data_IF_561693201344
#
_entry.id   IF_561693201344
#
_cell.length_a   1.000
_cell.length_b   1.000
_cell.length_c   1.000
_cell.angle_alpha   90.00
_cell.angle_beta   90.00
_cell.angle_gamma   90.00
#
_symmetry.space_group_name_H-M   'P 1'
#
loop_
_entity.id
_entity.type
_entity.pdbx_description
1 polymer ?
#
# COMPACT_ATOMS: atom_id res chain seq x y z
N UNK A 1 -6.48 -3.44 31.41
CA UNK A 1 -6.43 -5.13 31.00
C UNK A 1 -5.62 -4.95 29.57
N UNK A 2 -4.65 -5.71 29.36
CA UNK A 2 -3.72 -5.05 28.33
C UNK A 2 -4.20 -6.52 27.06
N UNK A 3 -4.34 -5.77 25.83
CA UNK A 3 -4.67 -6.39 24.95
C UNK A 3 -2.92 -6.54 24.54
N UNK A 4 -2.80 -7.76 23.96
CA UNK A 4 -1.72 -8.25 23.02
C UNK A 4 -2.32 -8.79 21.85
N UNK A 5 -1.82 -8.15 20.47
CA UNK A 5 -1.82 -8.07 19.82
C UNK A 5 -0.88 -9.46 18.70
N UNK A 6 -1.41 -10.16 18.21
CA UNK A 6 -0.61 -11.46 17.79
C UNK A 6 -1.34 -11.88 15.93
N UNK A 7 0.26 -11.82 15.08
CA UNK A 7 -0.20 -12.05 13.64
C UNK A 7 -1.53 -12.04 12.71
N UNK A 8 -1.10 -11.49 11.65
CA UNK A 8 -1.56 -10.28 10.97
C UNK A 8 -1.25 -10.75 9.48
N UNK A 9 -1.97 -11.06 8.65
CA UNK A 9 -2.13 -11.64 7.43
C UNK A 9 -2.29 -10.30 6.62
N UNK A 10 -0.88 -10.51 5.55
CA UNK A 10 -0.75 -9.20 4.26
C UNK A 10 -0.41 -10.26 3.26
N UNK A 11 -0.99 -9.58 2.18
CA UNK A 11 -0.77 -10.10 1.23
C UNK A 11 0.75 -9.99 0.18
N UNK A 12 1.45 -10.90 -0.02
CA UNK A 12 2.84 -11.04 -1.01
C UNK A 12 3.29 -9.40 -1.47
N UNK A 13 4.06 -9.22 -1.70
CA UNK A 13 4.35 -8.35 -2.78
C UNK A 13 4.36 -8.67 -3.77
N UNK A 14 4.12 -8.16 -5.14
CA UNK A 14 3.52 -8.97 -6.48
C UNK A 14 4.23 -7.53 -7.51
N UNK A 15 5.02 -8.29 -8.50
CA UNK A 15 4.90 -7.41 -9.93
C UNK A 15 3.65 -7.40 -10.31
N UNK A 16 3.28 -6.17 -10.73
CA UNK A 16 2.32 -5.60 -11.41
C UNK A 16 2.47 -6.23 -12.77
N UNK A 17 1.33 -6.23 -13.88
CA UNK A 17 1.24 -6.80 -15.06
C UNK A 17 -0.06 -5.97 -15.97
N UNK A 18 0.00 -5.55 -17.12
CA UNK A 18 -0.72 -5.56 -17.57
C UNK A 18 -2.40 -5.49 -17.17
N UNK A 19 -2.22 -7.40 -16.72
CA UNK A 19 -3.51 -7.75 -16.37
C UNK A 19 -4.44 -7.13 -14.88
N UNK A 20 -3.44 -6.21 -14.93
CA UNK A 20 -4.18 -5.74 -13.19
C UNK A 20 -4.61 -4.37 -13.81
N UNK A 21 -4.61 -3.67 -14.81
CA UNK A 21 -5.26 -2.65 -15.28
C UNK A 21 -6.27 -3.36 -16.11
N UNK A 22 -7.81 -3.11 -15.89
CA UNK A 22 -8.94 -3.68 -16.57
C UNK A 22 -9.78 -2.76 -16.53
N UNK A 23 -9.80 -1.69 -15.66
CA UNK A 23 -10.68 -0.41 -15.91
C UNK A 23 -10.29 0.38 -16.88
N UNK A 24 -11.23 1.38 -17.28
CA UNK A 24 -11.71 1.97 -18.17
C UNK A 24 -11.67 3.72 -18.10
N UNK A 25 -10.06 4.35 -18.71
CA UNK A 25 -9.76 5.01 -18.47
C UNK A 25 -11.00 6.66 -18.43
N UNK A 26 -10.82 7.24 -17.29
CA UNK A 26 -11.73 8.24 -17.33
C UNK A 26 -11.80 9.40 -18.56
N UNK A 27 -12.58 9.53 -19.21
CA UNK A 27 -12.58 11.02 -20.92
C UNK A 27 -12.40 12.19 -20.20
N UNK A 28 -11.68 12.29 -18.87
CA UNK A 28 -11.57 13.77 -18.40
C UNK A 28 -10.49 14.10 -18.96
N UNK A 29 -9.76 15.58 -18.58
CA UNK A 29 -8.28 15.60 -19.08
C UNK A 29 -7.27 15.85 -18.19
N UNK A 30 -7.01 14.47 -17.98
CA UNK A 30 -5.63 14.03 -16.76
C UNK A 30 -4.29 13.76 -17.68
N UNK A 31 -3.12 14.84 -17.25
CA UNK A 31 -2.03 14.11 -17.94
C UNK A 31 -1.86 12.86 -17.82
N UNK A 32 -2.48 12.26 -16.80
CA UNK A 32 -2.13 10.72 -16.68
C UNK A 32 -2.15 9.70 -17.52
N UNK A 33 -1.14 8.85 -18.04
CA UNK A 33 -1.42 7.95 -18.85
C UNK A 33 -2.29 6.32 -18.17
N UNK A 34 -2.20 6.46 -16.87
CA UNK A 34 -2.19 5.27 -16.02
C UNK A 34 -2.82 5.64 -14.95
N UNK A 35 -3.47 4.82 -13.99
CA UNK A 35 -3.46 4.85 -12.70
C UNK A 35 -3.90 3.38 -12.19
N UNK A 36 -3.24 3.47 -10.89
CA UNK A 36 -3.15 2.01 -9.85
C UNK A 36 -4.39 3.05 -8.87
N UNK A 37 -5.18 1.96 -8.68
CA UNK A 37 -5.94 1.81 -7.56
C UNK A 37 -6.13 0.77 -6.55
N UNK A 38 -5.38 1.69 -4.95
CA UNK A 38 -5.03 0.41 -3.81
C UNK A 38 -5.86 1.04 -3.00
N UNK A 39 -6.65 -0.12 -2.53
CA UNK A 39 -7.32 0.32 -1.25
C UNK A 39 -6.62 -0.51 -0.18
N UNK A 40 -6.75 0.39 1.12
CA UNK A 40 -6.33 -0.56 2.53
C UNK A 40 -7.31 -0.73 3.41
N UNK A 41 -7.76 -1.78 4.13
CA UNK A 41 -8.60 -2.09 5.64
C UNK A 41 -8.02 -3.13 6.19
N UNK A 42 -8.56 -2.36 7.26
CA UNK A 42 -8.60 -3.58 8.31
C UNK A 42 -9.74 -3.75 9.03
N UNK A 43 -9.49 -5.30 9.66
CA UNK A 43 -10.30 -5.78 10.95
C UNK A 43 -9.53 -6.53 11.87
N UNK A 44 -10.30 -6.87 12.91
CA UNK A 44 -9.77 -7.68 14.39
C UNK A 44 -10.91 -8.29 14.87
N UNK A 45 -10.53 -9.37 15.34
CA UNK A 45 -10.84 -10.09 16.34
C UNK A 45 -10.70 -10.47 17.58
N UNK A 46 -11.21 -9.64 18.66
CA UNK A 46 -11.38 -10.03 20.39
C UNK A 46 -11.38 -11.37 20.82
N UNK A 47 -10.16 -11.92 21.76
CA UNK A 47 -10.42 -13.09 22.06
C UNK A 47 -10.08 -12.72 23.35
N UNK A 48 -10.81 -13.48 24.32
CA UNK A 48 -10.59 -14.05 25.72
C UNK A 48 -9.98 -15.30 25.91
N UNK A 49 -8.72 -14.95 26.75
CA UNK A 49 -7.69 -16.32 26.61
C UNK A 49 -7.36 -16.00 28.54
N UNK A 50 -7.36 -16.93 29.24
CA UNK A 50 -7.28 -17.16 30.65
C UNK A 50 -7.19 -15.71 31.44
N UNK A 51 -8.16 -14.88 30.94
CA UNK A 51 -8.74 -13.70 31.38
C UNK A 51 -7.55 -12.37 30.63
N UNK A 52 -6.99 -12.51 29.89
CA UNK A 52 -6.74 -11.49 29.10
C UNK A 52 -7.14 -11.47 28.04
N UNK A 53 -7.67 -10.49 27.40
CA UNK A 53 -7.74 -9.83 26.30
C UNK A 53 -6.73 -9.87 24.77
N UNK A 54 -7.37 -10.22 23.76
CA UNK A 54 -6.15 -10.17 22.61
C UNK A 54 -6.99 -9.49 21.53
N UNK A 55 -5.92 -8.84 20.77
CA UNK A 55 -6.82 -8.61 19.46
C UNK A 55 -5.73 -9.29 18.35
N UNK A 56 -6.48 -9.83 17.81
CA UNK A 56 -6.05 -10.09 16.32
C UNK A 56 -6.26 -9.34 14.91
N UNK A 57 -5.35 -8.64 14.59
CA UNK A 57 -6.08 -7.55 13.20
C UNK A 57 -5.45 -8.42 11.93
N UNK A 58 -6.15 -8.11 11.25
CA UNK A 58 -6.20 -8.00 10.16
C UNK A 58 -5.69 -6.75 9.40
N UNK A 59 -4.98 -6.64 8.32
CA UNK A 59 -4.64 -5.83 7.36
C UNK A 59 -4.44 -6.02 5.70
N UNK A 60 -5.82 -5.68 5.42
CA UNK A 60 -5.49 -6.34 3.82
C UNK A 60 -5.60 -4.72 3.03
N UNK A 61 -4.89 -5.50 1.84
CA UNK A 61 -4.41 -4.49 0.87
C UNK A 61 -4.86 -4.77 -0.35
N UNK A 62 -6.08 -4.34 -1.16
CA UNK A 62 -6.44 -4.77 -2.62
C UNK A 62 -6.10 -3.70 -3.33
N UNK A 63 -5.14 -4.16 -4.73
CA UNK A 63 -4.93 -3.56 -5.78
C UNK A 63 -6.19 -3.51 -7.00
N UNK A 64 -7.13 -2.55 -7.23
CA UNK A 64 -8.32 -2.89 -7.36
C UNK A 64 -8.33 -2.90 -9.41
N UNK A 65 -8.75 -3.96 -10.09
CA UNK A 65 -8.19 -4.24 -10.92
C UNK A 65 -9.40 -3.36 -11.76
N UNK A 66 -10.29 -3.30 -11.86
CA UNK A 66 -11.67 -2.60 -12.48
C UNK A 66 -11.62 -0.88 -12.49
N UNK A 67 -10.30 -0.66 -11.50
CA UNK A 67 -11.01 0.83 -11.03
C UNK A 67 -9.75 1.10 -11.29
N UNK A 68 -8.21 0.69 -11.69
CA UNK A 68 -6.71 0.60 -12.36
C UNK A 68 -7.18 0.91 -13.66
N UNK A 69 -6.24 1.47 -14.33
CA UNK A 69 -7.03 1.72 -16.10
C UNK A 69 -5.31 1.69 -16.45
N UNK A 70 -5.30 1.56 -18.01
CA UNK A 70 -4.04 2.12 -18.42
C UNK A 70 -4.70 2.67 -20.19
N UNK A 71 -3.90 3.50 -20.26
CA UNK A 71 -4.37 4.27 -21.42
C UNK A 71 -3.82 3.92 -22.41
N UNK A 72 -4.08 2.65 -23.14
CA UNK A 72 -3.45 2.37 -24.40
C UNK A 72 -3.25 2.91 -25.43
N UNK A 73 -3.94 4.13 -25.83
CA UNK A 73 -4.26 4.79 -26.73
C UNK A 73 -3.14 5.66 -26.76
N UNK A 74 -2.63 6.16 -25.92
CA UNK A 74 -1.35 7.21 -25.47
C UNK A 74 -0.28 5.99 -25.54
N UNK A 75 0.11 4.82 -25.12
CA UNK A 75 1.13 4.02 -25.27
C UNK A 75 1.77 3.92 -26.61
N UNK A 76 2.40 4.36 -26.90
CA UNK A 76 2.77 4.26 -28.45
C UNK A 76 4.04 3.13 -28.85
N UNK A 77 4.98 2.61 -27.80
CA UNK A 77 5.92 1.51 -27.75
C UNK A 77 5.72 0.46 -26.97
N UNK A 78 6.32 -0.43 -26.70
CA UNK A 78 6.68 -1.34 -25.66
C UNK A 78 7.73 -0.83 -24.33
N UNK A 79 8.90 0.05 -25.01
CA UNK A 79 9.56 0.62 -23.75
C UNK A 79 8.68 1.84 -23.18
N UNK A 80 7.40 2.32 -23.68
CA UNK A 80 6.79 3.50 -22.85
C UNK A 80 5.81 2.74 -22.30
N UNK A 81 5.27 1.33 -22.66
CA UNK A 81 4.24 0.48 -21.62
C UNK A 81 5.18 0.26 -20.55
N UNK A 82 6.37 -0.34 -20.22
CA UNK A 82 7.36 -0.75 -19.58
C UNK A 82 7.24 0.35 -18.23
N UNK A 83 8.17 1.71 -18.80
CA UNK A 83 8.42 3.00 -18.40
C UNK A 83 6.74 3.42 -17.15
N UNK A 84 5.36 3.20 -17.97
CA UNK A 84 4.05 3.08 -17.56
C UNK A 84 4.20 2.30 -16.41
N UNK A 85 4.16 1.22 -16.73
CA UNK A 85 4.40 -0.08 -15.34
C UNK A 85 5.11 0.17 -14.46
N UNK A 86 6.22 0.73 -14.69
CA UNK A 86 7.21 1.03 -13.94
C UNK A 86 6.83 1.84 -12.92
N UNK A 87 6.75 3.35 -13.35
CA UNK A 87 5.72 3.88 -12.52
C UNK A 87 4.85 3.71 -11.42
N UNK A 88 3.80 2.88 -12.07
CA UNK A 88 2.46 2.58 -11.73
C UNK A 88 3.15 1.24 -10.45
N UNK A 89 3.92 0.50 -10.56
CA UNK A 89 4.67 -0.44 -9.37
C UNK A 89 5.21 0.39 -8.68
N UNK A 90 5.56 1.76 -8.43
CA UNK A 90 6.16 2.65 -7.54
C UNK A 90 4.73 2.82 -6.62
N UNK A 91 3.84 3.66 -6.96
CA UNK A 91 2.60 3.90 -6.21
C UNK A 91 2.04 2.26 -5.82
N UNK A 92 2.01 1.70 -6.30
CA UNK A 92 1.87 0.05 -5.24
C UNK A 92 2.49 -0.10 -4.47
N UNK A 93 3.96 -0.15 -5.09
CA UNK A 93 5.15 -0.14 -3.41
C UNK A 93 4.88 0.51 -2.39
N UNK A 94 4.22 1.71 -2.55
CA UNK A 94 3.52 2.90 -1.62
C UNK A 94 2.65 2.09 -0.70
N UNK A 95 1.39 1.93 -1.34
CA UNK A 95 0.57 0.68 -0.85
C UNK A 95 0.82 -0.26 -0.08
N UNK A 96 1.84 -0.49 -0.60
CA UNK A 96 1.71 -1.99 0.05
C UNK A 96 2.62 -1.89 1.48
N UNK A 97 3.38 -0.38 1.47
CA UNK A 97 4.82 -0.04 2.01
C UNK A 97 3.76 0.74 3.94
N UNK A 98 2.47 1.26 3.14
CA UNK A 98 1.68 1.31 4.08
C UNK A 98 0.85 0.14 4.70
N UNK A 99 -0.05 -0.77 4.00
CA UNK A 99 -0.51 -1.61 4.49
C UNK A 99 0.82 -2.47 5.86
N UNK A 100 2.18 -2.27 5.31
CA UNK A 100 3.08 -3.02 5.98
C UNK A 100 3.51 -2.18 7.65
N UNK A 101 3.47 -0.54 7.57
CA UNK A 101 3.56 -0.01 8.72
C UNK A 101 2.10 -0.19 9.56
N UNK A 102 1.40 -0.09 8.86
CA UNK A 102 0.04 -0.50 9.71
C UNK A 102 -0.05 -1.48 10.65
N UNK A 103 0.13 -3.22 10.10
CA UNK A 103 0.01 -3.91 10.48
C UNK A 103 1.17 -4.20 11.92
N UNK A 104 2.65 -3.58 11.49
CA UNK A 104 3.78 -3.29 12.85
C UNK A 104 3.25 -2.65 13.73
N UNK A 105 2.57 -1.57 13.69
CA UNK A 105 2.37 -0.56 14.42
C UNK A 105 0.87 -1.09 15.77
N UNK A 106 0.01 -1.97 14.89
CA UNK A 106 -0.67 -2.63 15.67
C UNK A 106 0.07 -3.64 16.41
N UNK A 107 0.61 -4.53 15.79
CA UNK A 107 1.50 -5.55 16.31
C UNK A 107 2.58 -4.95 17.90
N UNK A 108 2.87 -3.71 17.78
CA UNK A 108 3.38 -3.44 18.50
C UNK A 108 3.02 -2.22 19.99
N UNK A 109 1.69 -2.12 19.72
CA UNK A 109 0.65 -1.23 20.49
C UNK A 109 0.12 -1.91 21.46
N UNK A 110 0.03 -1.42 22.74
CA UNK A 110 -0.68 -2.17 23.70
C UNK A 110 -1.84 -1.19 23.83
N UNK A 111 -2.86 -1.87 23.55
CA UNK A 111 -4.14 -1.64 23.51
C UNK A 111 -5.01 -1.66 24.45
N UNK A 112 -5.57 -0.81 25.01
CA UNK A 112 -6.39 -0.58 26.42
C UNK A 112 -8.12 -1.06 25.78
N UNK A 113 -9.00 -0.41 26.98
CA UNK A 113 -10.37 -0.73 26.55
C UNK A 113 -10.71 0.50 25.30
N UNK A 114 -10.31 1.45 24.73
CA UNK A 114 -10.73 2.18 23.58
C UNK A 114 -9.96 1.68 22.54
N UNK A 115 -9.62 0.74 22.34
CA UNK A 115 -8.42 -0.31 21.16
C UNK A 115 -9.33 0.38 19.63
N UNK A 116 -10.46 0.74 19.60
CA UNK A 116 -11.36 0.62 18.25
C UNK A 116 -10.65 2.20 17.75
N UNK A 117 -10.95 2.94 19.15
CA UNK A 117 -10.25 4.58 18.59
C UNK A 117 -8.94 4.37 18.44
N UNK A 118 -8.01 3.57 19.54
CA UNK A 118 -6.65 3.77 19.14
C UNK A 118 -6.68 3.12 17.29
N UNK A 119 -6.74 2.04 17.40
CA UNK A 119 -6.29 1.12 16.00
C UNK A 119 -7.04 2.53 14.85
N UNK A 120 -8.22 3.31 14.85
CA UNK A 120 -8.46 3.87 13.89
C UNK A 120 -7.55 5.24 13.50
N UNK A 121 -6.94 5.98 14.81
CA UNK A 121 -6.08 6.62 15.13
C UNK A 121 -4.80 6.38 14.05
N UNK A 122 -4.21 5.38 14.77
CA UNK A 122 -2.96 4.70 13.98
C UNK A 122 -3.08 4.44 12.27
N UNK A 123 -4.35 4.41 12.26
CA UNK A 123 -4.76 4.03 10.66
C UNK A 123 -4.97 5.41 9.99
N UNK A 124 -5.24 6.24 10.42
CA UNK A 124 -5.52 7.42 9.69
C UNK A 124 -4.70 8.32 9.80
N UNK A 125 -3.66 8.52 10.46
CA UNK A 125 -2.53 8.75 10.64
C UNK A 125 -1.27 8.01 9.84
N UNK A 126 -1.80 6.92 9.62
CA UNK A 126 -0.25 6.01 8.61
C UNK A 126 -0.49 6.55 7.33
N UNK A 127 -2.25 6.38 6.69
CA UNK A 127 -3.20 6.74 5.63
C UNK A 127 -2.51 8.22 5.46
N UNK A 128 -2.66 9.31 6.35
CA UNK A 128 -1.80 10.14 5.85
C UNK A 128 -0.82 10.87 5.56
N UNK A 129 0.25 10.02 6.06
CA UNK A 129 1.85 9.70 6.16
C UNK A 129 2.00 9.31 4.40
N UNK A 130 1.20 8.28 3.94
CA UNK A 130 1.76 7.41 2.57
C UNK A 130 0.99 7.94 1.39
N UNK A 131 -0.91 8.79 2.10
CA UNK A 131 -0.84 9.81 0.90
C UNK A 131 -0.12 11.11 0.58
N UNK A 132 0.62 11.83 1.49
CA UNK A 132 1.62 12.75 1.12
C UNK A 132 3.13 11.97 0.40
N UNK A 133 3.11 10.82 0.73
CA UNK A 133 4.18 10.01 -0.10
C UNK A 133 3.72 10.09 -1.10
N UNK A 134 3.02 9.60 -1.66
CA UNK A 134 2.48 9.34 -3.11
C UNK A 134 2.13 10.92 -3.50
N UNK A 135 1.53 11.68 -2.95
CA UNK A 135 1.52 12.34 -4.01
C UNK A 135 3.16 13.06 -3.75
N UNK A 136 4.18 13.06 -3.04
CA UNK A 136 5.42 13.56 -3.76
C UNK A 136 5.99 12.59 -4.73
N UNK A 137 5.69 11.63 -4.62
CA UNK A 137 6.09 10.58 -5.99
C UNK A 137 5.53 10.54 -7.00
N UNK A 138 4.47 11.17 -7.15
CA UNK A 138 4.06 11.60 -8.54
C UNK A 138 4.72 12.68 -9.15
N UNK A 139 4.28 14.06 -8.35
CA UNK A 139 4.83 15.03 -8.78
C UNK A 139 6.73 14.84 -8.71
N UNK A 140 7.35 14.07 -7.98
CA UNK A 140 8.69 14.28 -8.31
C UNK A 140 9.63 13.75 -9.60
N UNK A 141 8.51 12.49 -10.14
CA UNK A 141 8.70 11.96 -11.02
C UNK A 141 7.89 12.43 -12.22
N UNK A 142 7.40 13.78 -12.29
CA UNK A 142 6.82 14.11 -13.14
C UNK A 142 5.74 13.89 -13.70
N UNK A 143 4.81 12.77 -13.34
CA UNK A 143 3.97 11.89 -13.80
C UNK A 143 4.19 10.88 -14.87
N UNK A 144 5.73 10.37 -14.05
CA UNK A 144 6.44 9.55 -14.65
C UNK A 144 7.86 10.11 -15.91
N UNK A 145 7.79 11.09 -16.14
CA UNK A 145 8.38 12.46 -17.41
C UNK A 145 9.99 12.37 -16.72
N UNK A 146 9.54 12.39 -15.37
CA UNK A 146 11.39 12.78 -15.12
C UNK A 146 12.24 10.91 -14.29
N UNK A 147 12.56 10.92 -15.39
CA UNK A 147 13.51 9.53 -15.40
C UNK A 147 14.58 9.64 -14.37
N UNK A 148 15.14 10.12 -13.92
CA UNK A 148 16.26 10.62 -12.98
C UNK A 148 15.33 10.42 -11.37
N UNK A 149 14.79 11.17 -11.33
CA UNK A 149 13.38 11.07 -9.82
C UNK A 149 12.81 9.68 -9.87
N UNK A 150 12.48 9.01 -11.23
CA UNK A 150 12.07 7.78 -10.84
C UNK A 150 12.85 6.72 -10.00
N UNK A 151 14.23 6.56 -10.97
CA UNK A 151 15.56 5.90 -10.69
C UNK A 151 15.75 5.88 -9.07
N UNK A 152 16.06 7.19 -8.63
CA UNK A 152 15.96 7.38 -6.89
C UNK A 152 15.04 7.05 -6.29
N UNK A 153 13.72 7.21 -6.69
CA UNK A 153 12.83 6.35 -6.24
C UNK A 153 12.78 4.62 -6.27
N UNK A 154 12.96 4.27 -7.06
CA UNK A 154 12.83 2.68 -7.32
C UNK A 154 14.04 1.97 -6.38
N UNK A 155 15.11 2.86 -6.21
CA UNK A 155 16.18 2.51 -5.37
C UNK A 155 15.69 2.79 -3.69
N UNK A 156 15.46 3.77 -3.79
CA UNK A 156 14.28 4.23 -2.66
C UNK A 156 13.62 2.69 -1.87
N UNK A 157 12.52 2.76 -2.71
CA UNK A 157 11.54 2.03 -2.57
C UNK A 157 12.05 0.41 -2.24
N UNK A 158 13.00 -0.14 -3.10
CA UNK A 158 13.58 -1.16 -3.09
C UNK A 158 14.06 -1.18 -2.27
N UNK A 159 15.16 -0.84 -1.67
CA UNK A 159 15.69 -0.54 -0.27
C UNK A 159 14.64 -0.86 1.24
N UNK A 160 13.28 0.09 1.17
CA UNK A 160 12.21 -0.35 1.91
C UNK A 160 11.74 -1.65 1.65
N UNK A 161 11.54 -2.64 1.14
CA UNK A 161 11.01 -3.36 0.39
C UNK A 161 12.05 -4.80 0.56
N UNK A 162 13.48 -4.75 0.86
CA UNK A 162 14.42 -5.63 1.12
C UNK A 162 14.45 -5.30 3.06
N UNK A 163 14.75 -4.16 3.05
CA UNK A 163 15.14 -4.22 4.89
C UNK A 163 13.40 -4.11 5.58
N UNK A 164 12.57 -4.49 5.11
CA UNK A 164 11.53 -5.30 5.80
C UNK A 164 11.37 -5.95 6.34
N UNK A 165 11.42 -5.78 7.64
CA UNK A 165 11.18 -6.56 8.91
C UNK A 165 10.60 -8.35 8.53
N UNK A 166 9.89 -9.27 8.38
CA UNK A 166 9.72 -10.47 8.49
C UNK A 166 8.71 -10.02 9.11
N UNK A 167 7.25 -10.05 8.87
CA UNK A 167 6.35 -10.40 9.80
C UNK A 167 5.92 -11.49 10.64
N UNK A 168 6.01 -11.06 11.73
CA UNK A 168 6.11 -11.99 13.42
C UNK A 168 4.98 -13.27 13.09
N UNK A 169 5.38 -14.11 12.45
CA UNK A 169 4.99 -15.53 12.56
C UNK A 169 4.21 -15.86 14.08
N UNK A 170 3.80 -15.39 14.71
CA UNK A 170 3.33 -16.35 15.59
C UNK A 170 2.98 -17.70 15.48
N UNK A 171 3.84 -18.68 16.25
CA UNK A 171 3.94 -19.69 16.53
C UNK A 171 2.56 -20.22 17.51
#
# INVERSE_FOLDING_TARGET
MLLAATTSYAQTYRILTTEDFQGTPRKMNFAAVAYTNCSISYDYTVKRERGIFRLDFNVSMVMNKHLSWLDKSRIKSPEMLAEVLKHEQGHYAIAYLQQQEVLRTFGRTRFGRDYNIVARQIFDRIDAKYQKLNKAYERETDHMQNRVQQASWDKYLAKYLENMPPLMVGN
#
